data_IF_427769939511
#
_entry.id   IF_427769939511
#
_cell.length_a   1.000
_cell.length_b   1.000
_cell.length_c   1.000
_cell.angle_alpha   90.00
_cell.angle_beta   90.00
_cell.angle_gamma   90.00
#
_symmetry.space_group_name_H-M   'P 1'
#
loop_
_entity.id
_entity.type
_entity.pdbx_description
1 polymer ?
#
# COMPACT_ATOMS: atom_id res chain seq x y z
N UNK A 1 -5.72 -17.54 1.23
CA UNK A 1 -6.30 -18.24 0.05
C UNK A 1 -6.76 -17.96 -1.44
N UNK A 2 -8.40 -17.67 -0.62
CA UNK A 2 -9.30 -17.61 -1.92
C UNK A 2 -8.84 -15.56 -2.29
N UNK A 3 -8.74 -14.88 -1.52
CA UNK A 3 -8.25 -13.49 -2.08
C UNK A 3 -6.89 -13.82 -3.27
N UNK A 4 -5.77 -14.69 -2.50
CA UNK A 4 -4.77 -14.91 -3.46
C UNK A 4 -5.03 -15.57 -5.08
N UNK A 5 -6.15 -16.24 -4.91
CA UNK A 5 -6.50 -16.92 -6.05
C UNK A 5 -7.30 -16.25 -7.11
N UNK A 6 -7.93 -15.49 -6.56
CA UNK A 6 -8.94 -14.51 -6.91
C UNK A 6 -8.17 -13.34 -7.75
N UNK A 7 -7.50 -12.53 -6.81
CA UNK A 7 -7.01 -11.39 -6.77
C UNK A 7 -5.72 -11.43 -7.69
N UNK A 8 -4.90 -12.53 -7.55
CA UNK A 8 -2.95 -12.32 -7.62
C UNK A 8 -2.78 -12.10 -6.59
N UNK A 9 -2.66 -11.67 -5.85
CA UNK A 9 -2.33 -10.96 -4.69
C UNK A 9 -1.66 -11.78 -3.68
N UNK A 10 -0.28 -11.94 -3.44
CA UNK A 10 0.33 -13.09 -2.24
C UNK A 10 -0.28 -12.66 -0.72
N UNK A 11 -0.87 -14.26 0.03
CA UNK A 11 -1.92 -13.81 1.17
C UNK A 11 -0.85 -12.83 2.08
N UNK A 12 0.66 -13.08 1.76
CA UNK A 12 1.81 -12.53 2.97
C UNK A 12 1.66 -10.67 2.64
N UNK A 13 1.11 -10.39 1.73
CA UNK A 13 1.10 -8.92 1.00
C UNK A 13 0.15 -8.03 1.83
N UNK A 14 -1.05 -8.89 1.44
CA UNK A 14 -2.17 -8.44 2.43
C UNK A 14 -2.24 -8.50 3.84
N UNK A 15 -1.50 -9.59 4.46
CA UNK A 15 -1.83 -9.72 5.66
C UNK A 15 -0.48 -8.69 6.25
N UNK A 16 0.75 -8.65 5.26
CA UNK A 16 1.40 -7.36 5.60
C UNK A 16 0.67 -5.98 5.92
N UNK A 17 0.16 -5.72 4.88
CA UNK A 17 -0.79 -4.15 4.91
C UNK A 17 -1.51 -4.39 6.05
N UNK A 18 -2.37 -4.96 6.60
CA UNK A 18 -3.29 -5.20 7.75
C UNK A 18 -2.25 -5.03 8.57
N UNK A 19 -1.22 -5.53 9.09
CA UNK A 19 -0.12 -5.19 10.49
C UNK A 19 0.28 -4.06 9.94
N UNK A 20 0.97 -3.54 9.18
CA UNK A 20 1.66 -2.36 9.14
C UNK A 20 0.41 -0.74 9.72
N UNK A 21 -0.91 -1.48 8.49
CA UNK A 21 -1.78 -0.12 8.74
C UNK A 21 -2.28 0.09 10.10
N UNK A 22 -2.58 -0.87 10.97
CA UNK A 22 -3.30 -1.81 12.24
C UNK A 22 -2.98 -2.02 13.18
N UNK A 23 -1.45 -3.02 13.09
CA UNK A 23 -1.29 -4.07 14.08
C UNK A 23 -2.19 -4.85 14.12
N UNK A 24 -2.72 -5.35 12.60
CA UNK A 24 -4.16 -6.63 12.51
C UNK A 24 -5.22 -5.86 13.73
N UNK A 25 -5.75 -4.46 13.64
CA UNK A 25 -6.72 -3.97 13.93
C UNK A 25 -6.65 -3.48 15.73
N UNK A 26 -5.49 -3.50 16.22
CA UNK A 26 -5.27 -3.11 17.52
C UNK A 26 -5.33 -1.43 17.45
N UNK A 27 -5.07 -1.01 16.55
CA UNK A 27 -4.73 0.00 16.23
C UNK A 27 -5.76 0.66 14.75
N UNK A 28 -7.08 1.00 14.96
CA UNK A 28 -8.00 1.28 13.82
C UNK A 28 -8.26 2.60 14.16
N UNK A 29 -8.01 3.43 14.64
CA UNK A 29 -7.98 4.66 15.64
C UNK A 29 -9.38 5.03 15.93
N UNK A 30 -9.66 6.19 16.48
CA UNK A 30 -9.97 6.16 17.89
C UNK A 30 -11.19 7.46 17.49
N UNK A 31 -11.38 8.35 15.70
CA UNK A 31 -12.28 9.27 16.01
C UNK A 31 -13.20 8.89 15.35
N UNK A 32 -14.15 9.70 15.93
CA UNK A 32 -15.36 9.17 14.67
C UNK A 32 -15.02 9.57 13.32
N UNK A 33 -14.95 9.01 11.97
CA UNK A 33 -14.85 9.51 10.58
C UNK A 33 -15.37 11.00 10.29
N UNK A 34 -16.41 11.37 10.85
CA UNK A 34 -17.45 12.21 10.21
C UNK A 34 -16.62 13.04 11.16
N UNK A 35 -16.47 13.25 12.64
CA UNK A 35 -15.31 14.59 13.27
C UNK A 35 -14.23 15.00 12.56
N UNK A 36 -13.28 13.99 12.00
CA UNK A 36 -11.92 14.19 11.56
C UNK A 36 -12.61 15.08 9.84
N UNK A 37 -12.86 14.45 9.13
CA UNK A 37 -12.81 14.83 7.87
C UNK A 37 -13.48 16.46 7.87
N UNK A 38 -15.02 16.17 8.71
CA UNK A 38 -16.06 17.49 8.99
C UNK A 38 -14.66 18.83 9.84
N UNK A 39 -13.70 18.58 10.25
CA UNK A 39 -12.70 19.03 10.52
C UNK A 39 -11.56 19.70 9.92
N UNK A 40 -10.78 18.62 9.02
CA UNK A 40 -10.36 18.76 8.12
C UNK A 40 -10.89 19.39 6.76
N UNK A 41 -12.24 19.42 6.30
CA UNK A 41 -12.52 19.78 5.37
C UNK A 41 -12.90 20.95 5.85
N UNK A 42 -13.31 22.01 6.92
CA UNK A 42 -13.68 23.39 7.14
C UNK A 42 -12.69 23.41 7.64
N UNK A 43 -11.35 23.37 8.77
CA UNK A 43 -10.89 24.36 9.40
C UNK A 43 -9.66 24.24 9.76
N UNK A 44 -9.09 23.36 7.87
CA UNK A 44 -7.63 23.06 7.63
C UNK A 44 -7.54 23.15 6.47
N UNK A 45 -7.51 24.58 5.78
CA UNK A 45 -7.32 25.48 4.24
C UNK A 45 -6.42 24.58 3.60
N UNK A 46 -5.45 24.22 4.09
CA UNK A 46 -4.16 23.98 2.60
C UNK A 46 -4.93 22.60 2.10
N UNK A 47 -5.61 21.73 2.75
CA UNK A 47 -6.58 20.33 1.94
C UNK A 47 -7.47 20.21 2.23
N UNK A 48 -8.59 21.06 3.04
CA UNK A 48 -9.80 21.55 3.04
C UNK A 48 -10.72 21.26 1.08
N UNK A 49 -10.45 20.99 -0.04
CA UNK A 49 -11.11 20.61 -1.06
C UNK A 49 -10.74 19.16 -0.86
N UNK A 50 -9.54 18.66 -0.85
CA UNK A 50 -9.70 17.34 -0.91
C UNK A 50 -10.42 16.26 0.78
N UNK A 51 -10.41 16.94 1.85
CA UNK A 51 -11.42 16.22 2.63
C UNK A 51 -12.47 16.36 3.24
N UNK A 52 -13.25 17.87 1.79
CA UNK A 52 -14.64 17.76 1.62
C UNK A 52 -15.37 16.44 0.58
N UNK A 53 -14.17 16.79 -0.21
CA UNK A 53 -14.74 15.25 -1.03
C UNK A 53 -14.29 13.97 -0.27
N UNK A 54 -13.39 13.73 0.64
CA UNK A 54 -13.59 12.30 1.44
C UNK A 54 -14.90 12.67 2.10
N UNK A 55 -15.06 13.51 3.03
CA UNK A 55 -16.27 13.92 3.84
C UNK A 55 -17.51 13.67 2.82
N UNK A 56 -17.92 14.02 1.99
CA UNK A 56 -18.73 13.58 0.55
C UNK A 56 -18.95 12.02 0.30
N UNK A 57 -17.51 11.23 -0.29
CA UNK A 57 -17.79 9.82 -0.39
C UNK A 57 -18.13 9.20 1.01
N UNK A 58 -17.58 9.76 2.28
CA UNK A 58 -18.13 9.38 2.98
C UNK A 58 -19.39 9.05 3.73
N UNK A 59 -20.26 9.90 3.45
CA UNK A 59 -21.61 10.52 3.59
C UNK A 59 -22.29 8.99 2.38
N UNK A 60 -22.21 8.98 1.61
CA UNK A 60 -22.19 8.23 -0.09
C UNK A 60 -22.39 6.84 0.74
N UNK A 61 -20.71 6.58 1.67
CA UNK A 61 -20.92 5.09 1.55
C UNK A 61 -21.61 4.75 3.09
N UNK A 62 -21.87 5.46 3.79
CA UNK A 62 -22.38 5.02 4.96
C UNK A 62 -24.24 5.22 4.40
N UNK A 63 -24.78 5.64 3.86
CA UNK A 63 -26.33 5.53 3.03
C UNK A 63 -26.18 4.46 2.19
N UNK A 64 -24.87 3.48 1.16
CA UNK A 64 -24.86 2.59 1.15
C UNK A 64 -24.70 1.28 1.77
N UNK A 65 -23.98 1.70 2.83
CA UNK A 65 -24.09 0.38 3.97
C UNK A 65 -25.07 0.63 4.57
N UNK A 66 -26.13 1.78 4.57
CA UNK A 66 -27.04 1.74 5.95
C UNK A 66 -26.80 1.71 7.45
N UNK A 67 -25.83 2.28 7.74
CA UNK A 67 -25.01 2.68 8.48
C UNK A 67 -25.47 4.38 9.32
N UNK A 68 -24.98 4.13 10.51
CA UNK A 68 -24.78 5.32 11.06
C UNK A 68 -23.69 5.88 10.72
N UNK A 69 -24.18 7.24 10.36
CA UNK A 69 -22.30 7.91 10.03
C UNK A 69 -21.35 8.08 11.07
N UNK A 70 -22.40 8.47 12.32
CA UNK A 70 -21.55 8.75 13.81
C UNK A 70 -21.06 7.52 14.53
N UNK A 71 -21.04 6.59 14.27
CA UNK A 71 -20.91 5.11 14.82
C UNK A 71 -19.50 5.08 13.84
N UNK A 72 -18.61 5.14 13.10
CA UNK A 72 -17.78 4.54 11.92
C UNK A 72 -17.04 5.56 12.93
N UNK A 73 -15.29 4.73 13.17
CA UNK A 73 -14.52 5.73 13.30
C UNK A 73 -13.18 5.09 12.99
N UNK A 74 -12.09 5.57 12.70
CA UNK A 74 -11.19 5.51 12.14
C UNK A 74 -10.07 6.85 12.41
N UNK A 75 -8.81 7.28 11.60
CA UNK A 75 -7.55 7.74 12.03
C UNK A 75 -7.92 9.43 12.07
N UNK A 76 -7.42 9.65 12.58
CA UNK A 76 -7.16 11.75 12.53
C UNK A 76 -7.69 12.52 11.55
N UNK A 77 -7.39 11.16 10.18
CA UNK A 77 -7.54 11.95 8.50
C UNK A 77 -8.32 11.45 8.02
N UNK A 78 -9.54 10.48 9.32
CA UNK A 78 -10.35 9.50 8.22
C UNK A 78 -10.09 8.65 7.78
N UNK A 79 -9.36 8.02 7.69
CA UNK A 79 -8.92 6.34 7.44
C UNK A 79 -9.44 5.44 8.45
N UNK A 80 -9.96 4.37 7.29
CA UNK A 80 -11.24 3.35 8.18
C UNK A 80 -10.47 2.47 8.26
N UNK A 81 -11.35 1.28 9.30
CA UNK A 81 -10.95 0.02 9.91
C UNK A 81 -9.27 -0.74 9.19
N UNK A 82 -9.81 -2.04 9.45
CA UNK A 82 -8.36 -2.78 9.17
C UNK A 82 -7.50 -2.49 8.04
N UNK A 83 -7.77 -1.86 6.44
CA UNK A 83 -6.74 -1.70 6.10
C UNK A 83 -6.51 0.05 5.52
N UNK A 84 -7.11 0.36 6.77
CA UNK A 84 -7.25 1.95 6.73
C UNK A 84 -7.42 2.71 5.44
N UNK A 85 -8.70 2.29 4.90
CA UNK A 85 -8.91 3.05 3.50
C UNK A 85 -9.70 4.32 4.08
N UNK A 86 -9.30 5.44 3.35
CA UNK A 86 -9.80 6.75 2.65
C UNK A 86 -11.58 6.45 2.36
N UNK A 87 -12.07 7.02 2.62
CA UNK A 87 -13.75 6.86 2.14
C UNK A 87 -14.00 6.90 0.59
N UNK A 88 -13.11 7.70 -0.27
CA UNK A 88 -12.92 7.43 -1.33
C UNK A 88 -12.47 5.79 -1.94
N UNK A 89 -11.57 5.47 -1.25
CA UNK A 89 -11.07 4.32 -1.62
C UNK A 89 -11.99 3.30 -0.93
N UNK A 90 -12.29 3.44 -0.30
CA UNK A 90 -13.47 2.08 -0.24
C UNK A 90 -14.97 2.37 -0.85
N UNK A 91 -15.32 2.85 -1.01
CA UNK A 91 -16.22 3.19 -2.39
C UNK A 91 -15.50 2.65 -3.83
N UNK A 92 -14.31 2.59 -3.97
CA UNK A 92 -13.96 2.41 -5.43
C UNK A 92 -13.46 0.77 -5.01
N UNK A 93 -13.06 0.46 -4.21
CA UNK A 93 -12.10 -0.93 -4.01
C UNK A 93 -12.60 -2.28 -2.96
N UNK A 94 -13.67 -1.40 -1.79
CA UNK A 94 -13.95 -2.05 -0.83
C UNK A 94 -14.41 -3.36 -1.73
N UNK A 95 -14.82 -4.31 -0.98
CA UNK A 95 -15.69 -5.68 -1.47
C UNK A 95 -16.31 -6.54 -0.41
N UNK A 96 -17.39 -7.03 -0.17
CA UNK A 96 -18.35 -7.28 0.13
C UNK A 96 -17.84 -8.66 0.15
N UNK A 97 -16.90 -9.79 0.08
CA UNK A 97 -16.02 -10.75 0.21
C UNK A 97 -16.72 -12.17 1.09
N UNK A 98 -17.04 -11.93 1.92
CA UNK A 98 -17.94 -13.31 2.45
C UNK A 98 -19.03 -13.39 2.32
N UNK A 99 -20.06 -12.40 1.08
CA UNK A 99 -21.03 -12.57 0.15
C UNK A 99 -22.37 -12.56 1.11
N UNK A 100 -22.06 -11.30 2.50
CA UNK A 100 -23.42 -11.30 3.85
C UNK A 100 -24.51 -9.93 3.13
N UNK A 101 -24.16 -9.20 2.33
CA UNK A 101 -24.46 -8.16 1.66
C UNK A 101 -24.03 -6.48 2.30
N UNK A 102 -23.16 -6.83 3.26
CA UNK A 102 -22.56 -5.73 3.75
C UNK A 102 -20.18 -5.92 3.03
N UNK A 103 -20.08 -4.05 3.32
CA UNK A 103 -18.66 -4.25 3.45
C UNK A 103 -18.62 -3.42 4.70
N UNK A 104 -17.93 -4.45 5.41
CA UNK A 104 -17.54 -4.15 7.05
C UNK A 104 -16.01 -4.14 6.93
N UNK A 105 -15.04 -3.52 6.23
CA UNK A 105 -13.38 -3.31 6.85
C UNK A 105 -13.21 -3.26 8.22
N UNK A 106 -13.98 -2.80 9.08
CA UNK A 106 -13.65 -2.56 10.50
C UNK A 106 -13.65 -3.89 11.72
N UNK A 107 -14.55 -4.16 11.61
CA UNK A 107 -14.86 -5.56 12.13
C UNK A 107 -14.65 -7.57 11.31
N UNK A 108 -15.47 -7.01 9.88
CA UNK A 108 -14.87 -8.22 9.70
C UNK A 108 -13.72 -8.43 8.80
N UNK A 109 -13.11 -9.08 8.67
CA UNK A 109 -11.46 -9.90 8.63
C UNK A 109 -11.89 -10.19 7.12
N UNK A 110 -12.70 -10.76 6.57
CA UNK A 110 -12.85 -11.50 5.30
C UNK A 110 -12.69 -10.33 4.23
N UNK A 111 -13.75 -9.35 4.37
CA UNK A 111 -14.01 -7.82 3.90
C UNK A 111 -12.62 -7.27 3.83
N UNK A 112 -11.98 -6.58 4.57
CA UNK A 112 -10.76 -6.45 4.61
C UNK A 112 -9.50 -7.02 4.02
N UNK A 113 -9.58 -8.35 4.32
CA UNK A 113 -8.56 -9.05 2.97
C UNK A 113 -9.29 -9.32 1.90
N UNK A 114 -9.95 -8.84 1.23
CA UNK A 114 -10.95 -9.11 0.15
C UNK A 114 -10.67 -7.77 -0.47
N UNK A 115 -10.28 -6.70 0.19
CA UNK A 115 -10.51 -5.34 -0.36
C UNK A 115 -9.61 -4.87 -0.07
N UNK A 116 -8.37 -5.22 0.81
CA UNK A 116 -6.90 -4.83 0.03
C UNK A 116 -6.49 -5.71 -1.32
N UNK A 117 -6.55 -6.91 -1.16
CA UNK A 117 -6.47 -7.99 -2.64
C UNK A 117 -7.32 -6.90 -3.99
N UNK A 118 -8.08 -6.48 -4.03
CA UNK A 118 -9.46 -5.59 -5.12
C UNK A 118 -8.20 -4.46 -5.21
N UNK A 119 -7.73 -3.89 -3.84
CA UNK A 119 -7.08 -2.53 -4.28
C UNK A 119 -5.77 -2.58 -4.75
N UNK A 120 -5.29 -3.62 -4.79
CA UNK A 120 -3.40 -4.22 -4.95
C UNK A 120 -3.77 -4.51 -6.77
N UNK A 121 -4.96 -5.70 -6.83
CA UNK A 121 -5.05 -5.58 -8.42
C UNK A 121 -5.44 -4.73 -9.14
N UNK A 122 -6.40 -3.49 -8.86
CA UNK A 122 -6.75 -2.32 -9.52
C UNK A 122 -5.74 -1.32 -9.96
N UNK A 123 -4.83 -1.67 -9.05
CA UNK A 123 -3.57 -0.46 -8.65
C UNK A 123 -1.95 -1.30 -9.34
N UNK A 124 -2.54 -2.25 -10.24
CA UNK A 124 -1.60 -3.12 -11.15
C UNK A 124 -0.68 -3.92 -10.58
N UNK A 125 -1.02 -4.47 -9.54
CA UNK A 125 -0.26 -6.06 -9.69
C UNK A 125 -0.42 -6.99 -10.08
N UNK A 126 0.75 -7.36 -10.37
CA UNK A 126 0.78 -8.17 -11.33
C UNK A 126 1.24 -9.65 -10.58
N UNK A 127 0.62 -10.64 -10.97
CA UNK A 127 0.70 -11.72 -10.18
C UNK A 127 2.37 -12.60 -10.64
N UNK A 128 2.60 -12.99 -9.98
CA UNK A 128 4.55 -14.35 -9.81
C UNK A 128 5.29 -13.12 -10.36
N UNK A 129 5.21 -11.63 -10.76
CA UNK A 129 6.13 -10.61 -10.57
C UNK A 129 6.73 -10.23 -9.07
N UNK A 130 7.91 -10.15 -9.13
CA UNK A 130 8.68 -9.79 -7.69
C UNK A 130 8.55 -8.33 -7.96
N UNK A 131 8.67 -7.97 -6.50
CA UNK A 131 8.70 -7.01 -6.09
C UNK A 131 9.78 -5.65 -5.63
N UNK A 132 10.79 -6.13 -5.53
CA UNK A 132 12.35 -5.46 -5.50
C UNK A 132 13.07 -6.89 -5.59
N UNK A 133 14.33 -5.70 -6.03
CA UNK A 133 15.67 -6.08 -6.46
C UNK A 133 16.71 -6.05 -6.03
N UNK A 134 17.86 -6.41 -4.58
CA UNK A 134 18.62 -5.69 -4.13
C UNK A 134 19.52 -5.63 -5.24
N UNK A 135 20.32 -4.27 -4.95
CA UNK A 135 21.66 -3.88 -6.09
C UNK A 135 22.82 -3.63 -4.99
N UNK A 136 23.80 -4.16 -5.83
CA UNK A 136 25.31 -2.93 -5.83
C UNK A 136 24.83 -2.26 -6.93
N UNK A 137 25.63 -0.49 -5.71
CA UNK A 137 26.24 0.32 -6.74
C UNK A 137 27.70 0.73 -6.43
N UNK A 138 28.40 0.96 -7.70
CA UNK A 138 29.96 1.40 -7.41
C UNK A 138 30.16 2.46 -8.76
N UNK A 139 30.94 3.33 -8.14
CA UNK A 139 31.97 4.46 -9.12
C UNK A 139 30.90 5.58 -8.88
N UNK A 140 31.84 6.57 -9.60
CA UNK A 140 31.52 8.06 -9.23
C UNK A 140 29.82 8.62 -9.76
N UNK A 141 29.28 7.89 -10.82
CA UNK A 141 27.86 8.21 -11.54
C UNK A 141 26.95 7.37 -10.42
N UNK A 142 26.81 6.97 -9.68
CA UNK A 142 25.98 6.15 -8.82
C UNK A 142 24.77 6.40 -8.45
N UNK A 143 24.83 8.05 -8.13
CA UNK A 143 24.04 8.86 -7.26
C UNK A 143 23.15 9.54 -8.30
N UNK A 144 23.65 9.44 -9.62
CA UNK A 144 22.69 10.44 -10.74
C UNK A 144 21.83 8.97 -11.15
N UNK A 145 22.07 7.37 -10.24
CA UNK A 145 20.86 6.98 -11.02
C UNK A 145 19.96 6.94 -9.97
N UNK A 146 19.54 7.22 -8.63
CA UNK A 146 19.02 7.40 -7.69
C UNK A 146 17.40 8.29 -8.32
N UNK A 147 16.68 7.64 -8.03
CA UNK A 147 15.44 8.40 -8.56
C UNK A 147 14.90 9.13 -7.45
N UNK A 148 14.30 10.14 -8.34
CA UNK A 148 14.21 12.11 -7.28
C UNK A 148 12.69 11.43 -7.17
N UNK A 149 11.95 10.90 -7.46
CA UNK A 149 10.53 10.68 -7.21
C UNK A 149 9.88 9.10 -6.85
N UNK A 150 8.58 8.67 -6.82
CA UNK A 150 8.52 7.01 -6.99
C UNK A 150 8.29 6.61 -7.91
N UNK A 151 7.89 7.56 -8.98
CA UNK A 151 7.45 6.82 -10.31
C UNK A 151 9.30 6.76 -10.97
N UNK A 152 9.08 5.61 -11.64
CA UNK A 152 9.90 4.74 -12.26
C UNK A 152 10.71 5.37 -13.97
N UNK A 153 11.98 6.38 -13.07
CA UNK A 153 12.76 7.18 -14.24
C UNK A 153 13.49 7.04 -15.63
N UNK A 154 14.10 5.38 -15.02
CA UNK A 154 14.87 5.01 -15.58
C UNK A 154 14.28 3.38 -15.76
N UNK A 155 15.31 2.99 -16.93
CA UNK A 155 15.56 1.39 -17.23
C UNK A 155 16.69 0.59 -16.45
N UNK A 156 16.76 -0.64 -16.37
CA UNK A 156 17.55 -1.53 -15.76
C UNK A 156 18.75 -0.90 -15.99
N UNK A 157 19.09 -1.03 -17.67
CA UNK A 157 19.97 -0.99 -18.74
C UNK A 157 20.86 0.48 -18.33
N UNK A 158 19.54 1.32 -18.10
CA UNK A 158 20.36 3.10 -18.36
C UNK A 158 21.07 2.49 -16.63
N UNK A 159 20.41 2.14 -15.77
CA UNK A 159 21.16 2.03 -14.61
C UNK A 159 22.64 1.45 -14.42
N UNK A 160 22.37 0.05 -15.06
CA UNK A 160 24.10 -0.37 -15.09
C UNK A 160 24.88 0.51 -15.94
N UNK A 161 24.82 1.36 -16.76
CA UNK A 161 25.55 2.17 -16.99
C UNK A 161 26.13 3.13 -16.18
N UNK A 162 25.74 3.48 -15.17
CA UNK A 162 25.21 4.22 -14.15
C UNK A 162 26.70 3.49 -12.69
N UNK A 163 26.66 2.17 -13.22
CA UNK A 163 27.36 1.43 -12.18
C UNK A 163 26.52 0.78 -10.93
N UNK A 164 25.18 0.69 -11.46
CA UNK A 164 24.18 -0.18 -10.53
C UNK A 164 24.09 -1.87 -11.44
N UNK A 165 24.05 -2.82 -10.00
CA UNK A 165 24.21 -4.21 -10.46
C UNK A 165 22.95 -5.26 -10.09
N UNK A 166 21.44 -4.87 -9.92
CA UNK A 166 20.90 -5.97 -9.63
C UNK A 166 21.53 -7.27 -9.34
N UNK A 167 20.56 -7.86 -8.34
CA UNK A 167 21.07 -9.23 -7.95
C UNK A 167 20.57 -10.49 -8.68
N UNK A 168 19.35 -9.54 -9.01
CA UNK A 168 18.49 -10.89 -10.00
C UNK A 168 18.77 -10.59 -11.70
N UNK A 169 18.36 -11.36 -12.36
CA UNK A 169 18.38 -11.41 -13.85
C UNK A 169 17.25 -10.43 -14.36
N UNK A 170 17.75 -9.55 -14.66
CA UNK A 170 16.08 -8.39 -15.11
C UNK A 170 16.67 -7.78 -16.17
N UNK A 171 15.34 -7.59 -16.69
CA UNK A 171 15.66 -7.08 -18.59
C UNK A 171 15.74 -5.95 -18.43
N UNK A 172 16.75 -5.07 -19.39
CA UNK A 172 17.40 -4.15 -19.55
C UNK A 172 15.93 -2.59 -19.77
N UNK A 173 15.18 -3.42 -20.68
CA UNK A 173 14.50 -1.84 -20.52
C UNK A 173 13.58 -2.04 -19.65
N UNK A 174 13.31 -2.70 -18.45
CA UNK A 174 12.72 -2.52 -17.68
C UNK A 174 12.20 -1.69 -16.91
N UNK A 175 11.24 -0.57 -16.49
CA UNK A 175 11.35 0.81 -16.02
C UNK A 175 11.45 0.49 -14.84
N UNK A 176 12.16 1.09 -13.45
CA UNK A 176 12.30 0.78 -12.49
C UNK A 176 13.03 1.83 -11.74
N UNK A 177 12.09 1.92 -10.03
CA UNK A 177 12.45 3.15 -9.42
C UNK A 177 14.06 2.57 -8.67
N UNK A 178 14.98 3.43 -8.73
CA UNK A 178 16.23 2.80 -8.10
C UNK A 178 16.24 4.04 -6.34
N UNK A 179 16.40 3.13 -5.60
CA UNK A 179 16.81 4.16 -4.44
C UNK A 179 17.69 3.44 -3.40
N UNK A 180 17.98 4.34 -2.65
CA UNK A 180 19.39 3.74 -1.61
C UNK A 180 18.51 3.98 0.26
N UNK A 181 18.46 3.07 0.79
CA UNK A 181 18.31 3.22 2.27
C UNK A 181 19.40 3.26 3.13
N UNK A 182 19.54 3.79 4.14
CA UNK A 182 20.48 3.91 5.17
C UNK A 182 20.24 2.30 6.02
N UNK A 183 20.62 1.24 5.63
CA UNK A 183 20.49 0.06 6.23
C UNK A 183 21.91 -0.09 8.00
N UNK A 184 20.94 -1.14 8.58
CA UNK A 184 21.91 -1.70 9.64
C UNK A 184 23.71 -1.55 9.62
N UNK A 185 24.17 -2.16 8.70
CA UNK A 185 25.40 -2.71 8.01
C UNK A 185 25.74 -0.89 6.83
N UNK A 186 25.19 -0.40 7.00
CA UNK A 186 25.25 0.53 5.80
C UNK A 186 24.44 0.69 4.97
N UNK A 187 24.86 1.61 3.59
CA UNK A 187 24.13 1.84 2.49
C UNK A 187 23.52 0.86 2.04
N UNK A 188 21.97 0.41 1.15
CA UNK A 188 21.47 -0.64 0.77
C UNK A 188 20.88 0.53 -0.73
N UNK A 189 20.87 -0.23 -1.44
CA UNK A 189 21.14 -0.24 -2.88
C UNK A 189 19.61 -0.87 -3.67
N UNK A 190 18.64 -0.53 -4.39
CA UNK A 190 17.75 -1.17 -4.30
C UNK A 190 17.03 -0.82 -5.85
N UNK A 191 16.05 -1.67 -6.38
CA UNK A 191 15.35 -1.61 -7.53
C UNK A 191 14.39 -1.84 -6.93
N UNK A 192 12.92 -0.74 -7.23
CA UNK A 192 11.66 -1.05 -7.08
C UNK A 192 10.92 -1.34 -9.09
N UNK A 193 10.43 -2.76 -8.69
CA UNK A 193 9.95 -3.00 -9.53
C UNK A 193 8.14 -2.61 -10.01
N UNK A 194 7.50 -3.20 -10.34
CA UNK A 194 6.10 -2.65 -10.61
C UNK A 194 5.65 -3.24 -9.76
N UNK A 195 5.77 -4.88 -9.11
CA UNK A 195 4.78 -4.81 -7.89
C UNK A 195 5.08 -3.68 -6.79
N UNK A 196 6.57 -3.52 -6.60
CA UNK A 196 6.88 -2.36 -5.32
C UNK A 196 5.87 -1.22 -5.93
N UNK A 197 5.86 -0.38 -7.30
CA UNK A 197 5.27 0.65 -7.51
C UNK A 197 3.71 0.96 -7.06
N UNK A 198 3.13 -1.01 -7.35
CA UNK A 198 1.85 -0.99 -6.53
C UNK A 198 1.37 -0.56 -4.80
N UNK A 199 2.56 -1.37 -4.52
CA UNK A 199 2.32 -0.70 -2.65
C UNK A 199 2.70 0.53 -2.62
N UNK A 200 3.12 1.79 -3.16
CA UNK A 200 3.65 2.54 -3.16
C UNK A 200 2.05 3.37 -3.43
N UNK A 201 1.25 2.64 -3.96
CA UNK A 201 0.22 2.99 -4.27
C UNK A 201 -0.65 3.61 -2.82
N UNK A 202 -0.72 2.61 -2.41
CA UNK A 202 -1.23 2.55 -1.02
C UNK A 202 -0.85 3.60 0.33
N UNK A 203 0.52 3.63 0.68
CA UNK A 203 0.68 4.84 0.91
C UNK A 203 2.39 5.58 0.17
N UNK A 204 2.65 6.42 -0.58
CA UNK A 204 3.61 6.95 -1.33
C UNK A 204 5.14 7.56 -0.26
N UNK A 205 5.27 6.25 0.30
CA UNK A 205 6.53 5.95 0.67
C UNK A 205 7.78 4.99 0.27
N UNK A 206 8.99 4.99 0.38
CA UNK A 206 9.85 3.72 -0.30
C UNK A 206 10.05 2.79 1.19
N UNK A 207 10.33 3.68 1.96
CA UNK A 207 10.07 3.02 3.22
C UNK A 207 8.92 2.08 3.89
N UNK A 208 8.13 2.81 4.05
CA UNK A 208 7.00 2.19 3.77
C UNK A 208 6.72 0.99 3.10
N UNK A 209 6.81 0.98 1.68
CA UNK A 209 6.69 -0.11 0.79
C UNK A 209 7.70 -1.07 0.95
N UNK A 210 9.18 -0.92 1.31
CA UNK A 210 9.88 -1.80 1.65
C UNK A 210 9.47 -2.67 3.41
N UNK A 211 8.81 -2.04 4.45
CA UNK A 211 8.51 -1.93 5.59
C UNK A 211 7.54 -3.59 5.13
N UNK A 212 6.43 -3.18 4.66
CA UNK A 212 4.93 -3.96 4.07
C UNK A 212 5.66 -5.54 3.69
N UNK A 213 6.81 -4.68 2.47
CA UNK A 213 7.53 -6.45 1.71
C UNK A 213 8.38 -6.75 2.51
N UNK A 214 9.23 -6.39 3.71
CA UNK A 214 10.16 -7.20 4.17
C UNK A 214 9.34 -8.15 5.32
N UNK A 215 8.17 -6.99 5.81
CA UNK A 215 7.35 -8.32 7.21
C UNK A 215 6.78 -8.97 5.95
N UNK A 216 5.90 -8.74 5.35
CA UNK A 216 5.55 -9.86 4.29
C UNK A 216 6.21 -11.43 4.21
N UNK A 217 7.70 -10.79 3.42
CA UNK A 217 8.91 -11.93 3.86
C UNK A 217 8.84 -12.80 4.92
N UNK A 218 8.74 -12.07 6.20
CA UNK A 218 9.63 -12.21 7.39
C UNK A 218 8.12 -13.28 8.39
N UNK A 219 6.47 -13.06 7.64
CA UNK A 219 5.52 -13.80 8.31
C UNK A 219 5.83 -15.10 7.47
N UNK A 220 6.38 -15.35 6.44
CA UNK A 220 6.29 -16.34 5.22
C UNK A 220 7.78 -17.33 5.67
N UNK A 221 8.57 -16.73 6.65
CA UNK A 221 9.59 -17.37 7.06
C UNK A 221 8.71 -18.21 8.23
N UNK A 222 8.46 -17.49 9.26
CA UNK A 222 7.76 -17.50 10.45
C UNK A 222 6.95 -18.52 10.42
N UNK A 223 6.02 -18.42 9.57
CA UNK A 223 4.72 -19.36 9.45
C UNK A 223 5.03 -20.74 8.94
N UNK A 224 6.40 -20.91 8.47
CA UNK A 224 7.18 -22.07 7.51
C UNK A 224 6.30 -22.75 6.32
N UNK A 225 7.28 -23.46 5.45
CA UNK A 225 6.68 -23.50 4.28
C UNK A 225 6.19 -24.83 5.29
N UNK A 226 4.46 -24.65 4.54
CA UNK A 226 3.63 -26.22 4.26
C UNK A 226 3.44 -26.70 2.90
#
# INVERSE_FOLDING_TARGET
ARAEQEYGVPAQIIVSIIGVETFFGRNTGNYRVIDALSTLGFDYPPRAPFFRKELREFLLLAREQQVDPLTLKGSYAGAMGLPQFMPSSFRAYAVDFDGDGHINIWTDPDDAIGSVASYFKRHGWVAGQPVVSRATARGDRVDEGLSPALDPVMSVGELRGLGWASHDALRDDMPVTAFRLDGDQGPEYWLGLNNFYAITRYNRSVMYAMAVYQLSESLVQARGVK
#
